data_IF_627326110715
#
_entry.id   IF_627326110715
#
_cell.length_a   1.000
_cell.length_b   1.000
_cell.length_c   1.000
_cell.angle_alpha   90.00
_cell.angle_beta   90.00
_cell.angle_gamma   90.00
#
_symmetry.space_group_name_H-M   'P 1'
#
loop_
_entity.id
_entity.type
_entity.pdbx_description
1 polymer ?
#
# COMPACT_ATOMS: atom_id res chain seq x y z
N UNK A 1 -5.39 -55.86 -2.88
CA UNK A 1 -4.97 -54.27 -3.37
C UNK A 1 -5.44 -54.01 -3.56
N UNK A 2 -5.90 -52.73 -2.66
CA UNK A 2 -7.09 -51.43 -3.05
C UNK A 2 -6.13 -50.34 -3.28
N UNK A 3 -6.51 -50.11 -4.73
CA UNK A 3 -5.70 -48.94 -4.85
C UNK A 3 -6.96 -47.78 -4.70
N UNK A 4 -6.34 -46.80 -3.44
CA UNK A 4 -6.61 -45.58 -2.38
C UNK A 4 -7.29 -44.37 -3.85
N UNK A 5 -8.03 -44.17 -4.16
CA UNK A 5 -8.15 -42.68 -4.89
C UNK A 5 -7.66 -41.58 -4.57
N UNK A 6 -6.47 -41.01 -5.25
CA UNK A 6 -5.75 -40.05 -4.96
C UNK A 6 -6.93 -38.93 -5.01
N UNK A 7 -7.75 -38.49 -3.79
CA UNK A 7 -9.16 -37.11 -4.15
C UNK A 7 -7.53 -35.96 -4.54
N UNK A 8 -7.18 -35.06 -5.47
CA UNK A 8 -6.75 -34.29 -5.86
C UNK A 8 -8.27 -32.92 -5.31
N UNK A 9 -7.05 -32.49 -4.02
CA UNK A 9 -7.76 -31.50 -3.12
C UNK A 9 -7.68 -30.34 -3.88
N UNK A 10 -8.88 -29.47 -4.25
CA UNK A 10 -8.73 -28.14 -5.09
C UNK A 10 -7.93 -27.03 -4.70
N UNK A 11 -7.40 -26.32 -5.29
CA UNK A 11 -6.50 -25.49 -5.23
C UNK A 11 -7.11 -24.37 -4.45
N UNK A 12 -6.15 -23.99 -3.84
CA UNK A 12 -6.71 -22.95 -2.50
C UNK A 12 -6.13 -21.61 -3.30
N UNK A 13 -7.64 -21.09 -3.35
CA UNK A 13 -7.44 -19.36 -3.63
C UNK A 13 -7.05 -18.58 -2.19
N UNK A 14 -5.93 -18.16 -1.65
CA UNK A 14 -5.70 -17.35 -0.90
C UNK A 14 -6.73 -15.83 -1.26
N UNK A 15 -7.41 -15.30 0.03
CA UNK A 15 -7.51 -13.74 -0.32
C UNK A 15 -7.39 -12.76 0.82
N UNK A 16 -6.48 -11.81 0.50
CA UNK A 16 -5.98 -11.57 1.53
C UNK A 16 -6.04 -9.89 1.33
N UNK A 17 -7.33 -9.25 2.49
CA UNK A 17 -8.15 -8.11 3.21
C UNK A 17 -6.96 -7.18 3.58
N UNK A 18 -6.52 -6.26 3.39
CA UNK A 18 -5.64 -5.45 4.01
C UNK A 18 -5.86 -4.19 4.39
N UNK A 19 -6.46 -3.94 5.66
CA UNK A 19 -6.75 -2.61 5.71
C UNK A 19 -5.44 -2.27 6.43
N UNK A 20 -4.97 -1.13 5.75
CA UNK A 20 -4.09 -0.11 5.98
C UNK A 20 -4.56 1.18 6.99
N UNK A 21 -4.44 1.36 8.00
CA UNK A 21 -4.95 2.38 8.68
C UNK A 21 -3.69 3.37 9.40
N UNK A 22 -2.82 3.92 9.43
CA UNK A 22 -1.85 4.44 10.24
C UNK A 22 -2.00 5.61 11.21
N UNK A 23 -1.40 5.06 12.25
CA UNK A 23 -1.63 6.45 13.25
C UNK A 23 0.21 6.83 13.46
N UNK A 24 0.32 8.23 13.87
CA UNK A 24 1.90 8.62 13.84
C UNK A 24 2.45 7.94 15.02
N UNK A 25 2.32 6.81 16.10
CA UNK A 25 2.87 6.85 17.02
C UNK A 25 3.54 5.00 16.77
N UNK A 26 2.97 4.30 15.69
CA UNK A 26 3.81 3.46 15.16
C UNK A 26 5.23 3.25 14.95
N UNK A 27 5.97 3.22 16.18
CA UNK A 27 7.24 2.68 16.36
C UNK A 27 7.19 1.40 16.41
N UNK A 28 7.36 0.31 15.03
CA UNK A 28 8.29 -0.66 14.93
C UNK A 28 8.69 -1.25 16.33
N UNK A 29 8.02 -2.34 17.26
CA UNK A 29 9.02 -2.85 18.21
C UNK A 29 10.16 -2.66 17.51
N UNK A 30 11.16 -2.23 18.13
CA UNK A 30 12.32 -1.94 18.03
C UNK A 30 12.97 -3.29 18.46
N UNK A 31 13.56 -3.84 16.79
CA UNK A 31 14.37 -5.06 17.04
C UNK A 31 15.35 -4.73 17.99
N UNK A 32 15.68 -5.12 19.28
CA UNK A 32 16.43 -4.54 20.16
C UNK A 32 17.68 -4.20 19.54
N UNK A 33 18.14 -2.78 19.40
CA UNK A 33 19.96 -2.30 19.16
C UNK A 33 19.55 -1.45 20.56
N UNK A 34 19.60 -1.54 21.61
CA UNK A 34 20.42 -0.89 22.65
C UNK A 34 21.64 -0.37 21.62
N UNK A 35 22.04 0.98 21.45
CA UNK A 35 23.26 1.50 21.32
C UNK A 35 23.33 3.18 21.44
N UNK A 36 22.42 3.51 22.47
CA UNK A 36 23.35 4.84 22.75
C UNK A 36 23.80 4.37 24.14
N UNK A 37 24.77 4.22 24.55
CA UNK A 37 25.56 3.52 25.95
C UNK A 37 26.94 3.81 24.55
N UNK A 38 27.57 5.33 24.76
CA UNK A 38 29.28 4.91 24.56
C UNK A 38 29.91 4.16 24.86
N UNK A 39 30.36 3.26 23.99
CA UNK A 39 31.57 1.91 24.56
C UNK A 39 32.65 2.33 23.19
N UNK A 40 33.42 2.74 23.19
CA UNK A 40 34.96 3.19 22.15
C UNK A 40 35.03 2.01 21.73
N UNK A 41 34.93 1.72 20.16
CA UNK A 41 35.48 0.77 19.09
C UNK A 41 36.93 1.17 18.87
N UNK A 42 37.91 0.73 19.55
CA UNK A 42 38.79 1.05 19.18
C UNK A 42 39.34 0.26 17.86
N UNK A 43 39.61 1.06 16.49
CA UNK A 43 40.32 0.31 15.66
C UNK A 43 41.63 0.29 15.59
N UNK A 44 42.38 -0.89 15.90
CA UNK A 44 43.69 -0.62 15.86
C UNK A 44 44.17 -0.95 14.26
N UNK A 45 44.78 0.11 13.90
CA UNK A 45 45.48 0.87 12.90
C UNK A 45 44.54 0.63 10.97
N UNK A 46 44.91 2.40 11.37
CA UNK A 46 44.25 2.95 10.35
C UNK A 46 44.76 4.05 10.41
N UNK A 47 45.32 5.28 9.62
CA UNK A 47 45.92 6.54 9.80
C UNK A 47 44.38 7.56 8.66
N UNK A 48 43.54 7.87 9.53
CA UNK A 48 42.46 8.63 8.66
C UNK A 48 42.89 10.18 8.70
N UNK A 49 43.54 10.84 7.54
CA UNK A 49 43.39 11.83 6.92
C UNK A 49 42.34 12.56 6.58
N UNK A 50 42.21 13.55 7.44
CA UNK A 50 41.24 14.49 7.49
C UNK A 50 41.18 15.92 6.49
N UNK A 51 40.54 15.59 5.27
CA UNK A 51 41.09 16.90 4.17
C UNK A 51 39.81 18.01 4.89
N UNK A 52 40.25 18.99 5.59
CA UNK A 52 39.67 20.12 5.85
C UNK A 52 39.83 20.97 3.97
N UNK A 53 38.88 21.83 4.26
CA UNK A 53 38.98 23.17 3.01
C UNK A 53 38.87 22.37 1.76
N UNK A 54 37.19 22.38 1.22
CA UNK A 54 36.57 22.72 0.06
C UNK A 54 35.78 24.07 0.20
N UNK A 55 35.97 25.46 -0.35
CA UNK A 55 35.50 26.33 -0.24
C UNK A 55 34.38 26.15 -1.42
N UNK A 56 33.01 25.95 -1.14
CA UNK A 56 31.77 26.11 -2.18
C UNK A 56 31.58 27.36 -2.63
N UNK A 57 32.14 27.69 -3.72
CA UNK A 57 31.67 29.09 -4.39
C UNK A 57 30.23 28.71 -4.97
N UNK A 58 29.39 29.64 -4.39
CA UNK A 58 28.15 29.43 -4.99
C UNK A 58 28.12 30.35 -6.34
N UNK A 59 28.11 29.40 -7.04
CA UNK A 59 27.37 29.52 -8.31
C UNK A 59 26.05 29.79 -8.63
N UNK A 60 25.41 30.86 -9.04
CA UNK A 60 24.15 30.45 -9.54
C UNK A 60 23.81 29.75 -10.75
N UNK A 61 24.17 28.56 -10.98
CA UNK A 61 23.81 28.03 -12.51
C UNK A 61 22.13 28.00 -12.07
N UNK A 62 21.32 29.31 -12.71
CA UNK A 62 19.78 28.25 -13.15
C UNK A 62 19.87 27.67 -13.92
N UNK A 63 20.26 26.94 -13.75
CA UNK A 63 20.32 25.20 -14.95
C UNK A 63 18.92 24.88 -15.08
N UNK A 64 17.88 25.57 -16.02
CA UNK A 64 16.78 24.48 -16.19
C UNK A 64 17.03 23.13 -16.56
N UNK A 65 17.06 22.50 -15.38
CA UNK A 65 16.92 20.78 -15.58
C UNK A 65 15.43 20.25 -16.09
N UNK A 66 15.56 20.07 -16.91
CA UNK A 66 14.29 19.16 -17.41
C UNK A 66 14.17 18.15 -16.83
N UNK A 67 13.88 18.29 -15.30
CA UNK A 67 13.24 17.75 -14.50
C UNK A 67 12.27 16.53 -14.37
N UNK A 68 12.55 15.16 -13.98
CA UNK A 68 11.04 13.96 -14.29
C UNK A 68 10.11 15.48 -13.78
N UNK A 69 9.15 14.80 -14.59
CA UNK A 69 7.84 15.16 -14.25
C UNK A 69 7.06 14.47 -13.07
N UNK A 70 7.17 14.43 -11.31
CA UNK A 70 6.54 13.45 -10.47
C UNK A 70 5.58 12.71 -10.83
N UNK A 71 4.50 13.49 -11.01
CA UNK A 71 3.45 13.11 -11.52
C UNK A 71 3.24 11.56 -12.91
N UNK A 72 3.84 12.51 -13.54
CA UNK A 72 4.21 11.30 -14.76
C UNK A 72 5.08 10.24 -14.33
N UNK A 73 5.97 10.30 -13.84
CA UNK A 73 6.41 9.14 -13.36
C UNK A 73 6.03 8.30 -11.99
N UNK A 74 5.02 8.61 -11.47
CA UNK A 74 4.27 7.83 -10.33
C UNK A 74 3.51 7.52 -11.78
N UNK A 75 2.40 7.79 -12.37
CA UNK A 75 1.37 7.39 -13.49
C UNK A 75 2.04 6.04 -14.60
N UNK A 76 3.66 6.38 -14.65
CA UNK A 76 4.53 5.00 -15.45
C UNK A 76 4.66 3.85 -14.67
N UNK A 77 4.03 3.83 -13.18
CA UNK A 77 4.60 2.51 -11.99
C UNK A 77 2.72 2.24 -11.84
N UNK A 78 1.63 3.02 -12.22
CA UNK A 78 0.71 2.64 -11.97
C UNK A 78 0.12 1.20 -12.95
N UNK A 79 -0.81 0.43 -11.92
CA UNK A 79 -1.51 -0.44 -12.71
C UNK A 79 -3.25 0.58 -12.86
N UNK A 80 -3.37 1.11 -13.95
CA UNK A 80 -5.12 1.61 -14.12
C UNK A 80 -5.94 0.27 -14.16
N UNK A 81 -5.66 -0.92 -14.80
CA UNK A 81 -6.26 -1.73 -14.46
C UNK A 81 -6.87 -2.19 -13.04
N UNK A 82 -5.99 -2.15 -12.52
CA UNK A 82 -5.94 -2.57 -10.55
C UNK A 82 -7.47 -1.97 -9.84
N UNK A 83 -7.81 -1.22 -10.66
CA UNK A 83 -8.74 -0.04 -9.81
C UNK A 83 -9.82 -0.86 -9.71
N UNK A 84 -10.47 -0.18 -8.22
CA UNK A 84 -12.20 -1.23 -8.61
C UNK A 84 -13.32 -0.76 -9.25
N UNK A 85 -13.08 0.37 -10.24
CA UNK A 85 -14.08 1.25 -11.47
C UNK A 85 -13.33 0.78 -13.00
N UNK A 86 -11.53 0.26 -13.06
CA UNK A 86 -11.30 0.07 -14.05
C UNK A 86 -12.59 -0.99 -15.09
N UNK A 87 -12.00 -0.14 -16.36
CA UNK A 87 -12.87 -0.81 -17.49
C UNK A 87 -12.39 -2.14 -17.70
N UNK A 88 -11.15 -2.93 -17.14
CA UNK A 88 -10.45 -4.01 -17.45
C UNK A 88 -11.50 -4.86 -16.25
N UNK A 89 -12.24 -4.49 -15.69
CA UNK A 89 -12.93 -5.31 -14.39
C UNK A 89 -14.41 -5.02 -14.91
N UNK A 90 -14.98 -4.65 -15.99
CA UNK A 90 -16.40 -4.52 -16.42
C UNK A 90 -17.00 -5.45 -15.58
N UNK A 91 -18.26 -4.90 -15.46
CA UNK A 91 -19.46 -5.81 -14.40
C UNK A 91 -18.51 -6.78 -13.00
N UNK A 92 -18.11 -5.86 -12.57
CA UNK A 92 -17.18 -6.42 -11.26
C UNK A 92 -17.79 -7.48 -10.27
N UNK A 93 -17.69 -8.23 -9.51
CA UNK A 93 -18.86 -9.17 -9.34
C UNK A 93 -19.21 -8.23 -7.96
N UNK A 94 -20.74 -8.62 -7.25
CA UNK A 94 -21.01 -8.25 -6.36
C UNK A 94 -22.18 -8.98 -5.50
N UNK A 95 -22.16 -8.67 -4.64
CA UNK A 95 -23.16 -9.55 -3.27
C UNK A 95 -24.25 -9.42 -4.37
N UNK A 96 -25.30 -10.51 -4.01
CA UNK A 96 -26.69 -10.23 -4.57
C UNK A 96 -27.49 -9.60 -3.29
N UNK A 97 -28.25 -8.61 -3.73
CA UNK A 97 -29.32 -8.45 -2.47
C UNK A 97 -29.71 -9.14 -1.38
N UNK A 98 -29.37 -8.65 -0.23
CA UNK A 98 -30.11 -9.39 1.06
C UNK A 98 -28.74 -10.58 1.05
N UNK A 99 -27.85 -10.89 0.48
CA UNK A 99 -26.78 -12.12 0.95
C UNK A 99 -25.83 -11.54 1.62
N UNK A 100 -25.06 -12.27 2.19
CA UNK A 100 -23.37 -12.16 3.12
C UNK A 100 -23.62 -10.52 3.78
N UNK A 101 -25.14 -10.47 4.82
CA UNK A 101 -25.54 -8.98 5.50
C UNK A 101 -24.65 -8.68 6.49
N UNK A 102 -24.67 -10.21 6.68
CA UNK A 102 -23.60 -9.93 8.62
C UNK A 102 -22.51 -9.55 7.90
N UNK A 103 -22.03 -10.40 7.07
CA UNK A 103 -19.82 -10.42 6.79
C UNK A 103 -19.96 -8.90 6.24
N UNK A 104 -20.96 -7.99 5.49
CA UNK A 104 -20.86 -6.74 5.04
C UNK A 104 -20.91 -5.63 6.16
N UNK A 105 -21.56 -6.02 7.38
CA UNK A 105 -21.67 -5.16 8.35
C UNK A 105 -20.57 -5.45 9.38
N UNK A 106 -20.30 -6.47 9.81
CA UNK A 106 -18.82 -6.51 10.48
C UNK A 106 -17.96 -5.98 9.67
N UNK A 107 -17.17 -6.07 8.23
CA UNK A 107 -16.33 -5.34 7.70
C UNK A 107 -16.89 -3.61 7.98
N UNK A 108 -17.75 -3.09 7.27
CA UNK A 108 -18.46 -1.92 7.67
C UNK A 108 -17.76 -1.54 8.78
N UNK A 109 -17.97 -2.03 10.01
CA UNK A 109 -18.42 -1.31 11.65
C UNK A 109 -16.93 -1.86 11.37
N UNK A 110 -15.91 -2.67 11.47
CA UNK A 110 -14.61 -2.60 10.89
C UNK A 110 -13.47 -1.29 10.46
N UNK A 111 -14.64 -0.90 9.24
CA UNK A 111 -13.53 0.11 8.56
C UNK A 111 -13.81 1.43 9.18
N UNK A 112 -15.14 1.53 9.74
CA UNK A 112 -15.55 2.48 9.86
C UNK A 112 -15.30 3.35 11.12
N UNK A 113 -14.49 2.73 12.07
CA UNK A 113 -13.94 2.58 13.52
C UNK A 113 -13.15 3.16 13.81
N UNK A 114 -13.08 4.54 14.79
CA UNK A 114 -12.68 5.64 14.84
C UNK A 114 -11.87 5.55 16.19
N UNK A 115 -10.62 6.10 16.48
CA UNK A 115 -10.64 6.57 18.03
C UNK A 115 -9.52 5.24 18.85
N UNK A 116 -9.41 5.24 20.32
CA UNK A 116 -8.42 3.99 20.79
C UNK A 116 -9.15 2.72 20.93
N UNK A 117 -10.45 2.45 20.18
CA UNK A 117 -11.34 1.33 20.33
C UNK A 117 -10.97 0.42 19.69
N UNK A 118 -10.36 0.76 18.01
CA UNK A 118 -9.85 0.08 17.08
C UNK A 118 -9.31 -1.18 17.41
N UNK A 119 -9.86 -2.00 17.48
CA UNK A 119 -9.35 -3.53 17.68
C UNK A 119 -7.90 -4.54 16.79
N UNK A 120 -8.31 -3.81 15.24
CA UNK A 120 -7.34 -4.75 14.47
C UNK A 120 -7.01 -3.45 13.76
N UNK A 121 -6.07 -3.35 13.15
CA UNK A 121 -5.88 -2.75 11.68
C UNK A 121 -5.60 -3.31 10.24
N UNK A 122 -5.44 -4.33 10.32
CA UNK A 122 -5.64 -5.42 9.42
C UNK A 122 -7.28 -6.53 9.26
N UNK A 123 -7.94 -6.37 8.56
CA UNK A 123 -9.02 -7.48 8.41
C UNK A 123 -8.59 -8.57 7.30
N UNK A 124 -8.60 -9.96 7.51
CA UNK A 124 -8.50 -10.58 7.01
C UNK A 124 -9.81 -11.24 6.70
N UNK A 125 -9.85 -11.70 5.14
CA UNK A 125 -11.34 -12.11 4.80
C UNK A 125 -11.27 -13.73 4.24
N UNK A 126 -10.91 -14.72 4.59
CA UNK A 126 -10.62 -16.24 4.53
C UNK A 126 -11.73 -16.73 4.07
N UNK A 127 -11.88 -17.70 2.95
CA UNK A 127 -13.28 -18.77 2.28
C UNK A 127 -12.64 -18.98 1.30
N UNK A 128 -13.36 -20.51 1.17
CA UNK A 128 -12.74 -21.25 0.06
C UNK A 128 -12.90 -20.57 -1.52
N UNK A 129 -12.44 -21.32 -2.50
CA UNK A 129 -12.55 -20.82 -3.82
C UNK A 129 -14.03 -20.73 -4.24
N UNK A 130 -14.64 -19.80 -4.94
CA UNK A 130 -15.65 -19.26 -5.42
C UNK A 130 -16.78 -19.00 -4.03
N UNK A 131 -15.70 -18.39 -3.06
CA UNK A 131 -17.40 -18.41 -1.93
C UNK A 131 -17.68 -16.86 -1.43
N UNK A 132 -17.49 -16.56 -3.45
CA UNK A 132 -17.95 -14.63 -3.47
C UNK A 132 -16.92 -13.72 -2.81
N UNK A 133 -15.99 -13.86 -2.63
CA UNK A 133 -14.77 -13.08 -1.64
C UNK A 133 -14.62 -11.99 -2.03
N UNK A 134 -14.21 -11.65 -3.60
CA UNK A 134 -14.03 -10.49 -4.40
C UNK A 134 -15.70 -9.66 -4.50
N UNK A 135 -16.56 -10.62 -4.60
CA UNK A 135 -18.24 -9.61 -4.39
C UNK A 135 -18.37 -9.32 -3.29
N UNK A 136 -17.84 -9.93 -2.25
CA UNK A 136 -17.88 -8.73 -1.15
C UNK A 136 -17.18 -8.01 -0.22
N UNK A 137 -15.53 -8.05 -1.12
CA UNK A 137 -15.04 -6.84 -1.29
C UNK A 137 -15.24 -5.89 -2.44
N UNK A 138 -15.67 -5.57 -3.10
CA UNK A 138 -16.25 -4.88 -4.41
C UNK A 138 -18.12 -4.08 -3.38
N UNK A 139 -18.79 -5.06 -3.26
CA UNK A 139 -19.75 -4.45 -2.63
C UNK A 139 -19.71 -3.36 -0.94
N UNK A 140 -18.65 -3.66 -0.46
CA UNK A 140 -18.30 -3.28 0.94
C UNK A 140 -17.72 -2.21 0.48
N UNK A 141 -16.67 -2.11 -0.76
CA UNK A 141 -15.50 -0.76 -0.86
C UNK A 141 -16.89 0.46 -1.58
N UNK A 142 -17.98 -0.31 -2.34
CA UNK A 142 -18.73 1.08 -3.15
C UNK A 142 -19.91 1.04 -1.81
N UNK A 143 -19.92 0.42 -0.95
CA UNK A 143 -21.22 1.12 -0.01
C UNK A 143 -20.29 2.24 0.88
N UNK A 144 -18.89 1.94 1.00
CA UNK A 144 -18.07 2.91 1.58
C UNK A 144 -17.89 4.10 1.13
N UNK A 145 -17.74 4.43 -0.23
CA UNK A 145 -17.37 4.97 -1.23
C UNK A 145 -19.18 5.69 -1.27
N UNK A 146 -19.92 5.27 -1.54
CA UNK A 146 -21.74 5.90 -1.26
C UNK A 146 -22.14 6.85 -0.09
N UNK A 147 -21.62 5.83 1.30
CA UNK A 147 -22.24 6.53 2.73
C UNK A 147 -21.25 7.22 3.65
N UNK A 148 -20.06 7.17 3.21
CA UNK A 148 -19.09 7.43 4.24
C UNK A 148 -18.01 8.59 3.98
N UNK A 149 -18.37 9.70 3.86
CA UNK A 149 -17.27 10.86 3.12
C UNK A 149 -16.24 11.11 3.87
N UNK A 150 -15.94 10.73 4.56
CA UNK A 150 -14.88 10.76 5.76
C UNK A 150 -14.05 9.23 5.55
N UNK A 151 -14.25 8.68 4.75
CA UNK A 151 -13.59 7.41 4.43
C UNK A 151 -12.99 7.61 3.35
N UNK A 152 -11.81 7.82 3.14
CA UNK A 152 -11.27 7.37 1.70
C UNK A 152 -10.84 6.11 1.36
N UNK A 153 -10.82 5.63 0.26
CA UNK A 153 -11.00 3.99 -0.47
C UNK A 153 -10.01 4.10 -1.56
N UNK A 154 -8.60 3.27 -0.64
CA UNK A 154 -7.56 2.69 -2.55
C UNK A 154 -8.01 1.34 -2.85
N UNK A 155 -7.88 0.47 -3.88
CA UNK A 155 -7.89 -0.49 -3.87
C UNK A 155 -6.98 -1.01 -4.82
N UNK A 156 -6.38 -2.32 -4.42
CA UNK A 156 -5.72 -3.38 -5.88
C UNK A 156 -6.62 -4.66 -5.83
N UNK A 157 -6.94 -4.77 -7.12
CA UNK A 157 -7.26 -6.03 -7.55
C UNK A 157 -6.08 -6.77 -8.49
N UNK A 158 -5.44 -8.20 -7.36
CA UNK A 158 -5.06 -8.72 -8.65
C UNK A 158 -5.52 -10.00 -9.83
N UNK A 159 -4.59 -10.24 -10.64
CA UNK A 159 -5.12 -11.11 -11.44
C UNK A 159 -4.65 -11.57 -12.22
N UNK A 160 -3.91 -12.98 -12.08
CA UNK A 160 -2.99 -14.22 -12.49
C UNK A 160 -3.25 -13.87 -14.64
N UNK A 161 -4.45 -13.65 -14.84
CA UNK A 161 -4.33 -13.35 -16.48
C UNK A 161 -3.76 -12.25 -17.13
N UNK A 162 -3.71 -10.91 -16.00
CA UNK A 162 -3.15 -9.57 -16.48
C UNK A 162 -1.56 -9.23 -15.86
N UNK A 163 -1.09 -9.38 -16.75
CA UNK A 163 0.36 -9.15 -16.36
C UNK A 163 0.87 -7.83 -15.60
N UNK A 164 -0.27 -6.50 -15.97
CA UNK A 164 0.18 -5.28 -15.20
C UNK A 164 0.00 -5.46 -13.31
N UNK A 165 -0.94 -6.77 -13.45
CA UNK A 165 -1.89 -7.26 -11.68
C UNK A 165 -1.52 -8.45 -11.17
N UNK A 166 -0.35 -9.57 -12.04
CA UNK A 166 -0.04 -10.44 -11.82
C UNK A 166 1.44 -9.92 -10.66
N UNK A 167 1.94 -9.01 -10.58
CA UNK A 167 3.52 -8.66 -9.99
C UNK A 167 2.89 -7.55 -9.02
N UNK A 168 3.32 -7.67 -7.40
CA UNK A 168 3.35 -6.84 -6.87
C UNK A 168 3.86 -5.33 -7.22
N UNK A 169 4.88 -4.91 -8.21
CA UNK A 169 5.66 -3.82 -8.20
C UNK A 169 4.85 -2.65 -8.28
N UNK A 170 3.52 -2.84 -9.02
CA UNK A 170 2.62 -1.55 -9.21
C UNK A 170 1.70 -1.19 -7.87
N UNK A 171 1.67 -2.08 -6.89
CA UNK A 171 0.77 -2.08 -5.86
C UNK A 171 1.09 -0.93 -5.48
N UNK A 172 2.11 -0.10 -4.32
CA UNK A 172 2.07 0.73 -4.01
C UNK A 172 1.78 2.11 -5.05
N UNK A 173 2.63 1.85 -5.66
CA UNK A 173 2.73 3.42 -6.77
C UNK A 173 0.82 3.53 -7.34
N UNK A 174 0.13 2.44 -7.15
CA UNK A 174 -1.34 2.58 -7.79
C UNK A 174 -1.83 2.79 -6.36
N UNK A 175 -1.50 2.74 -5.44
CA UNK A 175 -2.36 3.10 -4.13
C UNK A 175 -1.78 4.68 -3.40
N UNK A 176 -0.52 4.97 -3.71
CA UNK A 176 -0.52 6.35 -3.86
C UNK A 176 -1.05 7.15 -4.83
N UNK A 177 -0.72 6.72 -6.00
CA UNK A 177 -2.10 7.63 -7.14
C UNK A 177 -3.53 8.08 -6.59
N UNK A 178 -4.29 6.88 -6.33
CA UNK A 178 -5.35 6.58 -5.63
C UNK A 178 -5.74 7.42 -4.33
N UNK A 179 -4.49 7.37 -3.17
CA UNK A 179 -4.14 8.46 -2.09
C UNK A 179 -4.08 9.47 -2.58
N UNK A 180 -3.46 10.31 -3.72
CA UNK A 180 -3.94 11.69 -4.01
C UNK A 180 -4.94 11.79 -4.51
N UNK A 181 -5.50 10.61 -5.22
CA UNK A 181 -7.21 11.53 -5.65
C UNK A 181 -8.00 11.47 -4.40
N UNK A 182 -8.00 10.35 -3.33
CA UNK A 182 -9.06 10.29 -1.79
C UNK A 182 -8.74 11.89 -1.12
N UNK A 183 -7.14 12.14 -1.10
CA UNK A 183 -6.77 12.89 -0.02
C UNK A 183 -5.83 13.72 -0.46
N UNK A 184 -6.42 14.70 -1.65
CA UNK A 184 -5.32 15.67 -2.43
C UNK A 184 -4.33 16.56 -1.98
N UNK A 185 -4.70 16.52 -0.36
CA UNK A 185 -3.39 17.16 0.37
C UNK A 185 -2.37 16.56 1.04
N UNK A 186 -2.36 15.42 0.33
CA UNK A 186 -0.85 14.35 0.50
C UNK A 186 -0.45 14.51 -0.84
N UNK A 187 -0.79 15.20 -2.31
CA UNK A 187 -0.45 15.15 -3.33
C UNK A 187 1.25 15.87 -3.25
N UNK A 188 1.35 17.06 -2.89
CA UNK A 188 2.53 17.91 -2.75
C UNK A 188 3.77 17.19 -1.76
N UNK A 189 3.90 16.11 -0.79
CA UNK A 189 3.82 15.33 0.08
C UNK A 189 4.57 14.29 -0.97
N UNK A 190 3.92 13.66 -1.35
CA UNK A 190 4.07 12.08 -2.58
C UNK A 190 5.43 12.68 -3.67
N UNK A 191 4.61 13.99 -4.45
CA UNK A 191 5.22 14.16 -5.26
C UNK A 191 6.93 15.00 -5.21
N UNK A 192 6.82 15.66 -4.27
CA UNK A 192 7.69 15.79 -3.70
C UNK A 192 8.68 14.70 -3.20
N UNK A 193 8.46 13.85 -2.69
CA UNK A 193 9.07 12.37 -2.32
C UNK A 193 9.66 11.90 -3.84
N UNK A 194 9.20 11.73 -4.70
CA UNK A 194 9.35 11.02 -6.12
C UNK A 194 10.21 12.22 -6.64
N UNK A 195 9.84 13.37 -6.51
CA UNK A 195 11.16 14.11 -7.17
C UNK A 195 12.55 13.78 -6.90
N UNK A 196 12.87 13.68 -5.12
CA UNK A 196 13.44 14.41 -4.72
C UNK A 196 14.76 12.76 -4.68
N UNK A 197 13.60 11.43 -4.92
CA UNK A 197 14.13 10.15 -5.21
C UNK A 197 13.21 8.95 -6.52
N UNK A 198 13.69 9.50 -7.50
CA UNK A 198 13.58 9.23 -8.90
C UNK A 198 13.31 7.38 -9.02
N UNK A 199 14.37 7.25 -8.06
CA UNK A 199 14.64 5.63 -8.07
C UNK A 199 13.53 5.15 -7.17
N UNK A 200 12.83 5.33 -6.57
CA UNK A 200 12.19 5.30 -5.38
C UNK A 200 11.30 3.52 -5.64
N UNK A 201 10.61 3.29 -6.86
CA UNK A 201 10.00 2.33 -7.23
C UNK A 201 10.75 0.96 -7.46
N UNK A 202 11.85 1.25 -7.43
CA UNK A 202 13.27 0.03 -7.52
C UNK A 202 13.96 -0.59 -6.04
N UNK A 203 12.60 0.45 -4.71
CA UNK A 203 13.55 0.18 -3.44
C UNK A 203 11.91 -0.88 -3.18
N UNK A 204 12.55 -1.31 -2.12
CA UNK A 204 11.60 -2.11 -1.23
C UNK A 204 10.16 -1.88 -1.45
N UNK A 205 9.19 -2.98 -1.00
CA UNK A 205 7.70 -2.54 -0.63
C UNK A 205 7.55 -1.71 0.71
N UNK A 206 8.61 -1.98 1.28
CA UNK A 206 8.09 -1.65 2.54
C UNK A 206 8.59 -0.08 2.95
N UNK A 207 10.04 0.35 2.16
CA UNK A 207 10.54 1.46 1.83
C UNK A 207 9.48 2.68 1.01
N UNK A 208 8.70 1.73 0.00
CA UNK A 208 7.73 2.65 -0.93
C UNK A 208 6.79 2.56 -0.20
N UNK A 209 6.04 1.66 0.66
CA UNK A 209 4.97 1.78 1.90
C UNK A 209 4.80 3.52 2.81
N UNK A 210 6.25 3.24 3.02
CA UNK A 210 6.70 3.84 3.94
C UNK A 210 6.44 5.53 3.99
N UNK A 211 7.03 5.33 2.52
CA UNK A 211 7.68 6.93 2.15
C UNK A 211 6.64 7.67 1.31
N UNK A 212 5.56 6.74 0.90
CA UNK A 212 4.61 7.00 0.00
C UNK A 212 2.97 6.87 0.36
N UNK A 213 2.80 6.20 1.02
CA UNK A 213 1.54 6.21 1.87
C UNK A 213 1.32 6.38 3.37
N UNK A 214 2.48 5.92 3.89
CA UNK A 214 2.46 6.24 5.57
C UNK A 214 2.78 7.81 6.02
N UNK A 215 3.99 8.08 5.81
CA UNK A 215 4.38 9.61 5.84
C UNK A 215 3.36 10.57 5.48
N UNK A 216 3.46 10.58 3.86
CA UNK A 216 1.76 11.28 4.01
C UNK A 216 0.86 11.71 4.24
N UNK A 217 0.39 10.45 4.80
CA UNK A 217 -0.87 10.33 5.98
C UNK A 217 -0.76 11.16 7.58
N UNK A 218 0.45 10.66 7.98
CA UNK A 218 1.10 11.09 8.99
C UNK A 218 1.48 12.30 9.57
N UNK A 219 1.79 13.28 8.56
CA UNK A 219 2.34 14.48 8.42
C UNK A 219 1.02 15.39 7.47
N UNK A 220 -0.29 14.85 7.73
CA UNK A 220 -1.56 15.62 7.23
C UNK A 220 -1.92 16.18 8.57
N UNK A 221 -2.35 17.65 8.54
CA UNK A 221 -2.87 17.91 9.49
C UNK A 221 -4.04 17.76 10.43
N UNK A 222 -4.30 17.96 11.53
CA UNK A 222 -5.85 16.46 12.20
C UNK A 222 -6.68 16.93 11.23
N UNK A 223 -6.99 17.68 11.10
CA UNK A 223 -8.50 17.98 10.57
C UNK A 223 -8.67 17.87 8.98
N UNK A 224 -7.28 17.53 8.06
CA UNK A 224 -7.83 17.07 7.16
C UNK A 224 -7.78 15.06 7.02
N UNK A 225 -7.86 14.80 8.41
CA UNK A 225 -6.90 13.58 8.50
C UNK A 225 -8.41 12.49 7.75
N UNK A 226 -8.91 11.96 6.49
CA UNK A 226 -9.46 10.69 6.47
C UNK A 226 -9.55 9.44 7.20
N UNK A 227 -10.66 8.66 7.18
CA UNK A 227 -10.17 7.29 7.06
C UNK A 227 -9.48 6.90 5.51
N UNK A 228 -8.40 6.15 6.28
CA UNK A 228 -7.97 5.82 4.67
C UNK A 228 -7.90 4.24 4.72
N UNK A 229 -9.00 3.70 3.81
CA UNK A 229 -8.79 2.20 4.36
C UNK A 229 -8.83 1.36 2.43
N UNK A 230 -7.50 0.55 2.62
CA UNK A 230 -7.02 -0.26 1.06
C UNK A 230 -7.74 -1.60 0.97
N UNK A 231 -7.96 -1.19 0.18
CA UNK A 231 -8.51 -3.14 -0.20
C UNK A 231 -7.43 -3.37 -1.39
N UNK A 232 -7.55 -4.96 -0.99
CA UNK A 232 -6.33 -5.52 -1.58
C UNK A 232 -7.34 -6.64 -1.93
N UNK A 233 -7.30 -7.52 -3.22
CA UNK A 233 -8.13 -8.90 -3.87
C UNK A 233 -6.85 -9.49 -4.35
N UNK A 234 -6.81 -10.92 -4.12
CA UNK A 234 -6.06 -11.78 -4.73
C UNK A 234 -4.92 -11.77 -4.94
N UNK A 235 -4.72 -11.37 -3.67
CA UNK A 235 -2.70 -11.44 -3.20
C UNK A 235 -2.74 -12.81 -3.88
N UNK A 236 -3.03 -14.01 -3.74
CA UNK A 236 -2.52 -15.35 -4.34
C UNK A 236 -2.30 -15.48 -5.76
N UNK A 237 -2.90 -14.55 -6.13
CA UNK A 237 -3.04 -13.98 -7.89
C UNK A 237 -1.40 -13.71 -8.63
N UNK A 238 -0.36 -13.15 -7.42
CA UNK A 238 0.53 -12.66 -7.85
C UNK A 238 1.91 -13.49 -7.90
N UNK A 239 2.29 -13.51 -9.25
CA UNK A 239 3.55 -14.38 -9.69
C UNK A 239 4.60 -14.56 -8.79
N UNK A 240 5.13 -13.38 -8.41
CA UNK A 240 6.35 -13.01 -7.98
C UNK A 240 6.01 -12.95 -6.52
N UNK A 241 6.06 -14.24 -5.93
CA UNK A 241 5.98 -13.84 -4.68
C UNK A 241 7.44 -14.16 -3.53
N UNK A 242 8.65 -13.94 -4.27
CA UNK A 242 10.24 -14.52 -3.96
C UNK A 242 10.96 -13.11 -4.45
N UNK A 243 11.10 -11.74 -4.69
CA UNK A 243 12.22 -10.77 -4.73
C UNK A 243 12.82 -9.87 -3.44
#
# INVERSE_FOLDING_TARGET
MQHRLVKHQPASTTMDVYGLRMRPEMSMPRTSTHMFGGDNIGILGGQFYQAQNVIHNHHNHNCSTQGIDPLLHLLEHVSSSAFHNSADRYDPPRCHPNTRVEVLGKIRDWAIQYGQDRKSWILWLNGAAGAGKSAIMQSILELLLLRYTFVAVASFFFSRGDSTRNIIAPLIPTLAYQLIQEIPETSEIILSTIAHNPLIFEQSLEFQLQQLIIQPLINLPFHMQKLFVVFIDGLDECLNRDH
#
